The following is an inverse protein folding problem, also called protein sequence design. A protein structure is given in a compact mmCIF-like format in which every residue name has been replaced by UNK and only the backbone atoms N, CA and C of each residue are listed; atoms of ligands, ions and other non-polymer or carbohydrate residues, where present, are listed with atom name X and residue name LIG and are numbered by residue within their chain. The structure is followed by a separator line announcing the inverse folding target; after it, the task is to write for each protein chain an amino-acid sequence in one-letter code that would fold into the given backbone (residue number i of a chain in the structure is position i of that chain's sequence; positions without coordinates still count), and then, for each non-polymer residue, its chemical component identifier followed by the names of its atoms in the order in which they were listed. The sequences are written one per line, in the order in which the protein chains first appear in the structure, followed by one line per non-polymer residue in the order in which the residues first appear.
data_IF_571483650823
#
_entry.id   IF_571483650823
#
_cell.length_a   1.000
_cell.length_b   1.000
_cell.length_c   1.000
_cell.angle_alpha   90.00
_cell.angle_beta   90.00
_cell.angle_gamma   90.00
#
_symmetry.space_group_name_H-M   'P 1'
#
loop_
_entity.id
_entity.type
_entity.pdbx_description
1 polymer ?
#
# COMPACT_ATOMS: atom_id res chain seq x y z
N UNK A 1 10.41 -0.74 13.65
CA UNK A 1 9.42 -0.86 14.25
C UNK A 1 7.74 -1.03 13.31
N UNK A 2 7.37 -1.67 14.45
CA UNK A 2 5.60 -1.69 13.39
C UNK A 2 5.05 -0.44 13.74
N UNK A 3 4.42 0.41 13.29
CA UNK A 3 3.85 1.38 13.63
C UNK A 3 2.31 1.36 12.68
N UNK A 4 1.46 1.79 13.97
CA UNK A 4 -0.49 1.76 13.04
C UNK A 4 -0.47 2.82 12.69
N UNK A 5 -0.76 3.34 11.63
CA UNK A 5 -1.15 4.17 10.21
C UNK A 5 -2.61 4.97 10.77
N UNK A 6 -2.66 6.11 11.48
CA UNK A 6 -3.84 6.76 11.35
C UNK A 6 -4.29 7.49 10.17
N UNK A 7 -5.02 7.97 10.19
CA UNK A 7 -5.69 8.81 9.36
C UNK A 7 -5.09 9.94 8.96
N UNK A 8 -4.43 11.27 9.71
CA UNK A 8 -3.97 12.26 9.83
C UNK A 8 -2.13 12.13 9.20
N UNK A 9 -1.95 10.93 9.40
CA UNK A 9 -0.23 10.70 9.07
C UNK A 9 -0.43 10.28 7.51
N UNK A 10 -1.33 9.75 6.94
CA UNK A 10 -1.40 9.22 6.12
C UNK A 10 -1.01 9.75 4.75
N UNK A 11 -0.70 11.56 4.85
CA UNK A 11 -0.49 12.04 3.67
C UNK A 11 1.34 12.39 4.10
N UNK A 12 1.97 12.21 4.92
CA UNK A 12 2.68 12.19 5.46
C UNK A 12 3.71 11.14 5.22
N UNK A 13 3.35 9.64 5.28
CA UNK A 13 4.18 8.69 5.37
C UNK A 13 3.93 8.51 3.59
N UNK A 14 2.87 8.87 2.58
CA UNK A 14 3.14 9.00 1.20
C UNK A 14 4.06 9.90 0.56
N UNK A 15 4.04 11.36 1.32
CA UNK A 15 5.15 11.93 1.20
C UNK A 15 6.48 11.84 1.04
N UNK A 16 6.95 11.41 2.49
CA UNK A 16 8.02 10.34 2.53
C UNK A 16 8.60 9.68 1.35
N UNK A 17 7.61 8.49 1.36
CA UNK A 17 8.24 7.68 0.03
C UNK A 17 7.59 7.77 -1.23
N UNK A 18 7.51 9.61 -1.46
CA UNK A 18 7.55 10.07 -3.21
C UNK A 18 5.93 9.27 -3.57
N UNK A 19 5.12 8.97 -2.64
CA UNK A 19 3.98 8.08 -3.32
C UNK A 19 3.83 6.64 -3.47
N UNK A 20 5.43 6.23 -3.98
CA UNK A 20 5.93 5.31 -4.69
C UNK A 20 6.01 5.24 -6.13
N UNK A 21 5.58 6.06 -6.64
CA UNK A 21 5.71 6.22 -8.07
C UNK A 21 6.57 5.54 -8.66
N UNK A 22 8.22 4.68 -8.51
CA UNK A 22 8.97 3.93 -8.99
C UNK A 22 9.31 2.92 -8.26
N UNK A 23 8.44 2.25 -7.45
CA UNK A 23 9.01 1.75 -6.10
C UNK A 23 8.66 0.55 -7.09
N UNK A 24 9.26 -0.89 -6.36
CA UNK A 24 9.05 -2.16 -7.09
C UNK A 24 8.17 -3.12 -5.77
N UNK A 25 7.40 -3.37 -6.14
CA UNK A 25 6.69 -4.94 -5.00
C UNK A 25 7.58 -5.68 -5.04
N UNK A 26 8.06 -6.17 -3.79
CA UNK A 26 8.87 -7.55 -3.52
C UNK A 26 8.09 -8.33 -2.61
N UNK A 27 6.85 -8.24 -2.16
CA UNK A 27 6.20 -9.37 -1.88
C UNK A 27 4.88 -8.99 -1.70
N UNK A 28 2.98 -9.71 -1.89
CA UNK A 28 2.38 -9.98 -1.10
C UNK A 28 1.91 -11.26 -0.84
N UNK A 29 1.92 -10.78 0.25
CA UNK A 29 1.57 -12.18 1.29
C UNK A 29 0.08 -12.27 2.15
N UNK A 30 -1.39 -13.05 1.77
CA UNK A 30 -2.19 -13.47 2.25
C UNK A 30 -2.35 -14.09 3.10
N UNK A 31 -2.53 -13.90 4.61
CA UNK A 31 -2.63 -14.53 6.04
C UNK A 31 -4.24 -14.60 6.36
N UNK A 32 -4.74 -15.47 5.71
CA UNK A 32 -6.07 -15.98 5.95
C UNK A 32 -5.97 -17.03 7.41
N UNK A 33 -7.01 -16.43 8.22
CA UNK A 33 -7.71 -16.96 9.07
C UNK A 33 -7.72 -18.50 9.43
N UNK A 34 -7.34 -19.47 10.25
CA UNK A 34 -7.57 -20.44 10.71
C UNK A 34 -8.34 -20.36 11.92
N UNK A 35 -9.06 -21.74 12.44
CA UNK A 35 -9.10 -22.07 13.92
C UNK A 35 -8.00 -21.40 14.89
N UNK A 36 -8.64 -20.75 15.81
CA UNK A 36 -7.27 -20.25 16.72
C UNK A 36 -6.02 -19.54 16.11
N UNK A 37 -6.39 -18.94 14.80
CA UNK A 37 -5.62 -17.71 14.18
C UNK A 37 -5.65 -16.49 14.23
N UNK A 38 -4.99 -15.02 14.22
CA UNK A 38 -5.51 -14.23 14.18
C UNK A 38 -6.19 -13.79 13.10
N UNK A 39 -7.19 -12.45 12.77
CA UNK A 39 -7.65 -11.61 11.46
C UNK A 39 -7.16 -12.09 10.78
N UNK A 40 -7.69 -12.08 9.32
CA UNK A 40 -7.71 -12.23 8.00
C UNK A 40 -6.56 -10.70 7.71
N UNK A 41 -5.47 -10.77 6.92
CA UNK A 41 -4.11 -9.93 7.08
C UNK A 41 -3.39 -10.24 5.47
N UNK A 42 -3.26 -8.91 5.02
CA UNK A 42 -2.45 -8.80 3.64
C UNK A 42 -1.26 -7.73 4.33
N UNK A 43 0.16 -8.71 4.13
CA UNK A 43 1.39 -7.79 4.19
C UNK A 43 1.81 -7.88 2.72
N UNK A 44 2.46 -6.30 2.50
CA UNK A 44 2.40 -6.19 1.62
C UNK A 44 3.97 -5.64 1.72
N UNK A 45 5.25 -6.50 1.20
CA UNK A 45 6.79 -5.28 0.87
C UNK A 45 6.94 -4.92 -0.22
N UNK A 46 7.27 -3.52 -0.02
CA UNK A 46 7.91 -2.74 -1.32
C UNK A 46 9.23 -1.54 -1.21
N UNK A 47 10.08 -2.22 -2.28
CA UNK A 47 11.56 -1.72 -2.24
C UNK A 47 10.81 -0.10 -2.73
N UNK A 48 11.35 1.29 -1.57
CA UNK A 48 11.69 2.27 -1.94
C UNK A 48 12.36 3.28 -1.69
N UNK A 49 12.19 4.33 -1.85
CA UNK A 49 13.32 5.31 -1.15
C UNK A 49 12.71 6.28 -0.03
N UNK A 50 13.25 6.16 0.69
CA UNK A 50 13.21 7.29 2.30
C UNK A 50 14.11 8.87 1.68
N UNK A 51 12.63 9.70 1.62
CA UNK A 51 13.02 10.99 0.89
C UNK A 51 13.10 12.16 2.29
N UNK A 52 13.30 11.25 3.75
CA UNK A 52 14.47 12.20 5.06
C UNK A 52 14.93 12.13 4.73
N UNK A 53 15.79 10.54 4.13
CA UNK A 53 17.12 10.41 4.63
C UNK A 53 17.77 10.02 3.37
N UNK A 54 18.25 11.31 2.94
CA UNK A 54 19.35 10.98 2.03
C UNK A 54 18.98 10.19 0.78
N UNK A 55 17.63 9.90 0.38
CA UNK A 55 16.63 9.29 -0.56
C UNK A 55 17.61 7.21 -0.20
N UNK A 56 17.61 7.22 0.56
CA UNK A 56 18.55 5.60 0.56
C UNK A 56 17.20 4.62 0.68
N UNK A 57 18.00 3.17 -0.35
CA UNK A 57 16.45 2.76 -0.76
C UNK A 57 16.58 1.14 0.95
N UNK A 58 15.04 0.87 1.13
CA UNK A 58 14.76 0.54 1.79
C UNK A 58 13.61 -0.04 1.41
N UNK A 59 13.29 -1.68 2.17
CA UNK A 59 12.01 -1.94 2.36
C UNK A 59 10.71 -1.62 2.95
N UNK A 60 10.35 -0.87 2.67
CA UNK A 60 8.80 -0.78 3.11
C UNK A 60 7.93 -1.56 3.23
N UNK A 61 7.61 -2.43 4.45
CA UNK A 61 6.16 -3.09 4.89
C UNK A 61 5.03 -2.10 5.35
N UNK A 62 4.06 -2.78 4.79
CA UNK A 62 2.32 -2.50 4.90
C UNK A 62 1.49 -3.51 4.79
N UNK A 63 1.00 -3.60 6.19
CA UNK A 63 0.29 -4.77 6.59
C UNK A 63 -1.42 -4.00 6.74
N UNK A 64 -2.30 -4.49 6.10
CA UNK A 64 -3.36 -4.36 6.39
C UNK A 64 -4.28 -5.48 7.40
N UNK A 65 -4.90 -5.09 8.46
CA UNK A 65 -5.21 -5.86 9.81
C UNK A 65 -6.87 -5.99 9.51
N UNK A 66 -7.44 -7.34 9.69
CA UNK A 66 -9.12 -7.55 9.54
C UNK A 66 -9.44 -7.63 8.37
N UNK A 67 -8.49 -8.20 7.24
CA UNK A 67 -8.82 -8.12 5.88
C UNK A 67 -10.38 -8.59 5.59
N UNK A 68 -11.27 -7.58 5.17
CA UNK A 68 -12.64 -7.52 4.33
C UNK A 68 -12.82 -7.84 3.22
N UNK A 69 -11.97 -6.71 2.76
CA UNK A 69 -12.02 -7.29 1.11
C UNK A 69 -10.70 -7.39 0.41
N UNK A 70 -10.10 -8.05 -0.96
CA UNK A 70 -9.35 -7.67 -1.68
C UNK A 70 -9.38 -8.13 -3.04
N UNK A 71 -8.65 -7.38 -3.41
CA UNK A 71 -8.28 -8.02 -5.26
C UNK A 71 -7.06 -7.99 -5.31
N UNK A 72 -6.87 -9.02 -5.92
CA UNK A 72 -5.29 -9.30 -6.63
C UNK A 72 -5.29 -10.29 -8.26
N UNK A 73 -5.42 -8.98 -9.21
CA UNK A 73 -5.72 -9.15 -10.58
C UNK A 73 -4.14 -9.25 -11.26
N UNK A 74 -3.13 -9.82 -11.07
CA UNK A 74 -1.67 -10.37 -11.69
C UNK A 74 -1.75 -10.75 -13.06
N UNK A 75 -1.13 -10.51 -13.94
CA UNK A 75 -0.93 -10.89 -15.53
C UNK A 75 0.21 -12.02 -15.27
N UNK A 76 0.10 -12.96 -16.14
CA UNK A 76 0.75 -14.02 -15.80
C UNK A 76 2.30 -14.08 -15.95
N UNK A 77 3.40 -13.48 -15.64
CA UNK A 77 4.21 -13.37 -15.74
C UNK A 77 5.16 -12.80 -13.98
N UNK A 78 5.87 -13.48 -13.60
CA UNK A 78 6.37 -13.45 -12.42
C UNK A 78 7.03 -12.44 -11.57
N UNK A 79 7.44 -11.14 -12.53
CA UNK A 79 7.98 -10.05 -12.25
C UNK A 79 7.23 -9.18 -11.45
N UNK A 80 7.27 -8.76 -9.97
CA UNK A 80 6.70 -8.18 -9.22
C UNK A 80 6.62 -7.19 -9.83
N UNK A 81 5.23 -5.95 -9.93
CA UNK A 81 5.11 -4.56 -10.56
C UNK A 81 6.25 -3.31 -10.35
N UNK A 82 6.22 -2.80 -10.71
CA UNK A 82 7.08 -1.41 -10.40
C UNK A 82 5.28 -0.44 -10.64
N UNK A 83 5.33 0.30 -9.37
CA UNK A 83 4.26 1.34 -9.00
C UNK A 83 4.34 2.47 -9.83
N UNK A 84 4.09 2.42 -10.98
CA UNK A 84 4.36 3.56 -11.97
C UNK A 84 3.06 4.56 -11.38
N UNK A 85 1.65 4.46 -11.16
CA UNK A 85 1.02 5.56 -11.24
C UNK A 85 0.67 5.37 -9.15
N UNK A 86 1.95 5.42 -8.52
CA UNK A 86 2.25 5.38 -7.11
C UNK A 86 0.62 4.29 -6.61
N UNK A 87 1.01 4.69 -4.90
CA UNK A 87 -0.14 4.46 -4.14
C UNK A 87 -1.14 5.14 -3.93
N UNK A 88 -2.32 4.51 -3.05
CA UNK A 88 -3.63 5.53 -2.89
C UNK A 88 -3.98 5.00 -1.05
N UNK A 89 -4.14 5.42 -0.17
CA UNK A 89 -4.14 4.95 1.03
C UNK A 89 -5.61 5.88 1.61
N UNK A 90 -6.58 5.21 1.13
CA UNK A 90 -7.98 6.07 1.60
C UNK A 90 -8.31 5.29 2.94
N UNK A 91 -9.35 6.78 3.64
CA UNK A 91 -10.00 6.39 5.02
C UNK A 91 -11.33 6.14 4.89
N UNK A 92 -12.48 5.64 5.20
CA UNK A 92 -13.87 5.49 5.05
C UNK A 92 -14.43 6.18 6.69
N UNK A 93 -16.03 6.91 6.65
CA UNK A 93 -16.06 7.31 8.15
C UNK A 93 -16.63 6.07 8.84
N UNK A 94 -17.30 4.52 7.98
CA UNK A 94 -17.04 3.59 8.96
C UNK A 94 -15.62 2.88 9.38
N UNK A 95 -14.31 3.92 9.61
CA UNK A 95 -12.93 3.19 9.91
C UNK A 95 -12.37 2.06 9.46
N UNK A 96 -12.64 1.94 8.20
CA UNK A 96 -11.83 1.28 7.44
C UNK A 96 -10.98 1.73 6.29
N UNK A 97 -10.05 0.64 6.14
CA UNK A 97 -9.06 2.07 5.26
C UNK A 97 -9.13 0.24 3.80
N UNK A 98 -8.25 1.56 2.96
CA UNK A 98 -8.20 1.02 1.43
C UNK A 98 -6.89 0.81 1.53
N UNK A 99 -5.97 0.08 0.99
CA UNK A 99 -4.65 0.39 0.29
C UNK A 99 -4.59 0.17 -1.22
N UNK A 100 -4.30 0.83 -2.05
CA UNK A 100 -4.68 0.41 -3.65
C UNK A 100 -3.49 1.01 -3.62
N UNK A 101 -2.40 -0.53 -4.70
CA UNK A 101 -1.57 -0.33 -5.02
C UNK A 101 -1.35 -0.04 -6.52
N UNK A 102 -2.51 0.25 -7.21
CA UNK A 102 -2.58 0.46 -8.47
C UNK A 102 -3.67 1.26 -9.01
N UNK A 103 -3.89 2.20 -8.61
CA UNK A 103 -5.20 2.87 -8.58
C UNK A 103 -5.65 4.05 -9.73
N UNK A 104 -4.45 3.69 -10.72
CA UNK A 104 -4.38 4.17 -11.84
C UNK A 104 -4.43 5.65 -12.11
N UNK A 105 -4.18 6.01 -13.26
CA UNK A 105 -3.66 7.43 -13.51
C UNK A 105 -5.07 8.12 -14.47
N UNK A 106 -6.30 8.54 -13.66
CA UNK A 106 -6.94 9.41 -13.96
C UNK A 106 -6.25 10.79 -13.74
N UNK A 107 -5.94 11.14 -15.21
CA UNK A 107 -5.17 12.81 -15.41
C UNK A 107 -6.00 13.84 -14.74
N UNK A 108 -7.25 13.47 -14.80
CA UNK A 108 -8.52 14.85 -14.16
C UNK A 108 -7.76 15.03 -12.67
N UNK A 109 -7.39 14.04 -11.75
CA UNK A 109 -7.39 14.17 -10.26
C UNK A 109 -5.85 14.25 -9.80
N UNK A 110 -5.03 14.48 -11.24
CA UNK A 110 -3.49 14.44 -10.88
C UNK A 110 -3.11 13.17 -10.74
N UNK A 111 -1.51 12.94 -11.49
CA UNK A 111 -0.58 11.84 -10.68
C UNK A 111 -0.59 11.45 -9.09
N UNK A 112 -1.10 11.88 -8.35
CA UNK A 112 -0.48 12.38 -7.15
C UNK A 112 -1.06 11.00 -6.01
N UNK A 113 -1.50 10.24 -6.24
CA UNK A 113 -2.30 9.48 -5.14
C UNK A 113 -2.91 9.84 -3.46
N UNK A 114 -3.05 11.07 -3.86
CA UNK A 114 -3.99 12.04 -3.17
C UNK A 114 -5.53 11.78 -3.40
N UNK A 115 -5.99 11.61 -4.37
CA UNK A 115 -7.72 11.71 -4.91
C UNK A 115 -7.87 10.16 -4.76
N UNK A 116 -8.94 9.56 -4.27
CA UNK A 116 -9.78 8.52 -4.03
C UNK A 116 -10.11 7.77 -5.49
N UNK A 117 -9.57 6.78 -6.27
CA UNK A 117 -9.49 5.99 -7.60
C UNK A 117 -10.90 6.23 -8.12
N UNK A 118 -11.12 6.71 -8.99
CA UNK A 118 -12.44 7.19 -9.62
C UNK A 118 -13.95 5.72 -9.46
N UNK A 119 -14.84 6.11 -8.93
CA UNK A 119 -15.64 5.22 -8.92
C UNK A 119 -16.03 4.28 -9.98
N UNK A 120 -15.69 4.44 -11.00
CA UNK A 120 -15.78 3.82 -12.72
C UNK A 120 -14.43 2.85 -12.69
N UNK A 121 -13.48 3.30 -12.00
CA UNK A 121 -12.01 2.56 -12.21
C UNK A 121 -11.72 1.42 -10.82
N UNK A 122 -11.76 0.46 -11.17
CA UNK A 122 -11.86 -0.70 -11.05
C UNK A 122 -10.36 -1.08 -10.79
N UNK A 123 -10.00 -0.52 -9.53
CA UNK A 123 -8.36 -1.35 -9.36
C UNK A 123 -8.30 -2.67 -9.90
N UNK A 124 -7.18 -3.02 -10.18
CA UNK A 124 -6.52 -4.32 -10.36
C UNK A 124 -5.93 -4.73 -9.01
N UNK A 125 -5.33 -4.26 -8.05
CA UNK A 125 -4.68 -4.57 -6.76
C UNK A 125 -5.11 -3.64 -5.58
N UNK A 126 -5.80 -3.89 -4.62
CA UNK A 126 -6.44 -3.22 -3.49
C UNK A 126 -7.20 -4.25 -2.56
N UNK A 127 -6.46 -3.84 -0.93
CA UNK A 127 -6.78 -4.55 0.26
C UNK A 127 -7.51 -3.69 0.74
N UNK A 128 -8.86 -3.78 1.55
CA UNK A 128 -9.64 -3.28 2.65
C UNK A 128 -9.69 -3.82 3.73
N UNK A 129 -9.34 -3.23 4.73
CA UNK A 129 -9.28 -3.59 6.35
C UNK A 129 -10.01 -2.66 7.40
N UNK A 130 -9.57 -3.15 8.74
CA UNK A 130 -9.86 -2.02 9.99
C UNK A 130 -8.71 -1.21 10.13
N UNK A 131 -7.18 -1.49 9.73
CA UNK A 131 -6.34 -1.24 10.49
C UNK A 131 -5.22 -1.56 9.60
N UNK A 132 -4.32 -0.04 9.22
CA UNK A 132 -3.34 -0.27 8.40
C UNK A 132 -1.75 0.13 9.24
N UNK A 133 -1.14 -0.90 9.47
CA UNK A 133 0.18 -0.98 10.03
C UNK A 133 1.68 -0.37 8.79
N UNK A 134 2.54 -0.08 9.08
CA UNK A 134 3.76 0.61 8.37
C UNK A 134 5.18 0.01 9.34
N UNK A 135 6.20 -0.42 8.37
CA UNK A 135 7.54 -0.44 8.71
C UNK A 135 8.62 -0.19 7.74
N UNK A 136 9.48 0.90 8.20
CA UNK A 136 10.97 1.23 7.00
C UNK A 136 12.10 0.40 7.78
N UNK A 137 12.53 -0.20 6.71
CA UNK A 137 13.96 -1.16 7.34
C UNK A 137 14.89 -0.73 5.83
N UNK A 138 15.42 0.70 6.03
CA UNK A 138 16.88 0.70 5.38
C UNK A 138 17.93 -0.09 4.81
N UNK A 139 18.40 -0.49 3.50
CA UNK A 139 19.29 -1.55 3.42
C UNK A 139 20.77 -1.15 3.95
N UNK A 140 21.28 -1.79 4.41
CA UNK A 140 23.00 -1.68 4.52
C UNK A 140 23.90 -0.60 3.42
N UNK A 141 24.52 0.22 4.08
CA UNK A 141 24.93 1.09 3.24
C UNK A 141 26.08 0.45 2.39
#
# INVERSE_FOLDING_TARGET
MVQSLTPGETDALLERFGYCYDSLIHRIELVLSRRGQPLDQAHIDIETRDGQESRRWGLLRLSVVDLQHYRVMQAPRKDLGVVYDGMYIGWKEDGTVRLDLLPGTDYRNGPNGNEPPSPDHESPCYFVGRALSWDFQPYAA
#
